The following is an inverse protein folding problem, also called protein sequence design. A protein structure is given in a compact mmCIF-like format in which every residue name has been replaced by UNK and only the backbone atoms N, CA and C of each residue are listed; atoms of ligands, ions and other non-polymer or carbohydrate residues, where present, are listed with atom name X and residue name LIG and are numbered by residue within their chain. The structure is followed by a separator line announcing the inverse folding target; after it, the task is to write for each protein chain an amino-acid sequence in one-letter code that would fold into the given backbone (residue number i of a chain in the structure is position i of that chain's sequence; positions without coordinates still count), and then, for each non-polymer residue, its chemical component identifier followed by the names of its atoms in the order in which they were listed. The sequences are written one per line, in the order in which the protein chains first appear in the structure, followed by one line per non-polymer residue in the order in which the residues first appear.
data_IF_388248878730
#
_entry.id   IF_388248878730
#
_cell.length_a   1.000
_cell.length_b   1.000
_cell.length_c   1.000
_cell.angle_alpha   90.00
_cell.angle_beta   90.00
_cell.angle_gamma   90.00
#
_symmetry.space_group_name_H-M   'P 1'
#
loop_
_entity.id
_entity.type
_entity.pdbx_description
1 polymer ?
#
# COMPACT_ATOMS: atom_id res chain seq x y z
N UNK A 1 6.19 -19.32 -6.76
CA UNK A 1 5.66 -18.46 -5.68
C UNK A 1 6.63 -17.18 -5.97
N UNK A 2 6.23 -16.30 -6.38
CA UNK A 2 7.17 -14.79 -6.17
C UNK A 2 7.50 -14.36 -5.10
N UNK A 3 8.44 -14.06 -5.00
CA UNK A 3 9.31 -13.61 -3.71
C UNK A 3 8.61 -11.90 -3.34
N UNK A 4 8.86 -11.40 -2.34
CA UNK A 4 8.38 -10.35 -2.12
C UNK A 4 9.88 -9.38 -1.95
N UNK A 5 9.90 -8.36 -2.98
CA UNK A 5 10.71 -7.80 -3.51
C UNK A 5 10.44 -5.82 -3.19
N UNK A 6 9.26 -5.78 -3.00
CA UNK A 6 9.07 -4.63 -2.19
C UNK A 6 8.21 -4.54 -1.23
N UNK A 7 8.20 -3.27 -0.21
CA UNK A 7 7.31 -2.96 1.15
C UNK A 7 5.47 -2.98 0.92
N UNK A 8 5.43 -3.51 1.67
CA UNK A 8 3.63 -3.70 1.31
C UNK A 8 2.95 -3.62 2.73
N UNK A 9 2.60 -2.17 3.44
CA UNK A 9 2.64 -2.37 4.68
C UNK A 9 0.58 -2.76 4.82
N UNK A 10 0.38 -3.20 5.86
CA UNK A 10 -0.71 -3.70 6.55
C UNK A 10 -0.74 -3.81 7.94
N UNK A 11 -2.04 -3.91 8.75
CA UNK A 11 -2.93 -3.27 7.67
C UNK A 11 -2.99 -2.03 7.54
N UNK A 12 -2.54 -0.91 8.25
CA UNK A 12 -2.58 0.65 7.57
C UNK A 12 -1.24 0.83 6.71
N UNK A 13 -2.19 1.63 5.92
CA UNK A 13 -0.96 2.51 4.56
C UNK A 13 0.23 2.66 5.35
N UNK A 14 1.28 2.74 4.75
CA UNK A 14 2.63 4.22 5.38
C UNK A 14 1.63 5.57 5.83
N UNK A 15 0.62 6.14 4.96
CA UNK A 15 0.23 7.46 4.87
C UNK A 15 -0.45 7.20 6.53
N UNK A 16 -1.12 6.30 6.47
CA UNK A 16 -1.76 6.09 7.68
C UNK A 16 -1.28 5.81 9.10
N UNK A 17 0.14 5.13 8.84
CA UNK A 17 0.82 5.04 10.08
C UNK A 17 1.49 6.60 10.04
N UNK A 18 1.91 7.55 9.45
CA UNK A 18 2.89 8.74 9.53
C UNK A 18 1.59 9.82 9.97
N UNK A 19 0.44 9.52 9.33
CA UNK A 19 -0.56 10.21 9.98
C UNK A 19 -1.05 10.23 11.34
N UNK A 20 -1.04 9.20 12.33
CA UNK A 20 -0.95 8.98 13.62
C UNK A 20 0.25 8.78 13.93
N UNK A 21 0.99 9.62 13.95
CA UNK A 21 2.32 9.69 14.49
C UNK A 21 3.25 8.47 14.25
N UNK A 22 2.85 7.30 13.92
CA UNK A 22 3.74 6.05 14.18
C UNK A 22 4.52 5.88 13.30
N UNK A 23 5.39 4.91 13.32
CA UNK A 23 6.68 4.67 12.81
C UNK A 23 6.27 4.26 11.18
N UNK A 24 6.10 4.68 10.51
CA UNK A 24 6.14 4.39 9.00
C UNK A 24 6.65 3.16 8.28
N UNK A 25 8.04 3.08 9.05
CA UNK A 25 9.34 2.20 8.87
C UNK A 25 9.61 0.76 9.66
N UNK A 26 8.17 0.84 10.59
CA UNK A 26 8.11 -0.09 11.61
C UNK A 26 7.50 -1.73 10.84
N UNK A 27 8.69 -2.80 10.32
CA UNK A 27 8.70 -4.01 9.95
C UNK A 27 7.48 -4.65 10.20
N UNK A 28 6.57 -4.81 11.67
CA UNK A 28 5.52 -5.20 12.17
C UNK A 28 4.23 -5.34 11.47
N UNK A 29 4.52 -3.70 10.56
CA UNK A 29 3.08 -2.93 10.08
C UNK A 29 3.53 -3.55 8.46
N UNK A 30 4.63 -4.44 7.97
CA UNK A 30 4.81 -4.84 7.22
C UNK A 30 3.81 -6.38 6.72
N UNK A 31 3.72 -6.69 5.33
CA UNK A 31 3.46 -7.85 5.03
C UNK A 31 3.71 -8.23 3.69
N UNK A 32 4.06 -9.65 3.65
CA UNK A 32 5.05 -10.58 2.05
C UNK A 32 3.86 -10.42 1.03
N UNK A 33 4.05 -9.31 -0.05
CA UNK A 33 3.80 -9.84 -1.35
C UNK A 33 4.44 -9.67 -2.44
N UNK A 34 3.95 -10.12 -3.29
CA UNK A 34 5.14 -10.50 -4.64
C UNK A 34 5.25 -9.22 -5.21
N UNK A 35 5.63 -8.15 -5.83
CA UNK A 35 5.34 -7.19 -7.14
C UNK A 35 4.07 -6.64 -7.12
N UNK A 36 3.49 -8.21 -8.39
CA UNK A 36 1.92 -7.92 -8.77
C UNK A 36 1.10 -7.65 -8.01
N UNK A 37 1.06 -8.46 -6.50
CA UNK A 37 0.28 -8.34 -5.96
C UNK A 37 0.21 -7.71 -5.04
N UNK A 38 1.19 -6.81 -5.29
CA UNK A 38 1.55 -5.43 -4.55
C UNK A 38 0.58 -4.61 -4.92
N UNK A 39 1.29 -4.40 -6.09
CA UNK A 39 0.76 -3.44 -7.47
C UNK A 39 -0.66 -3.04 -7.57
N UNK A 40 -1.54 -4.32 -7.31
CA UNK A 40 -2.76 -4.46 -7.25
C UNK A 40 -3.34 -3.98 -5.91
N UNK A 41 -2.88 -4.19 -5.07
CA UNK A 41 -3.19 -3.73 -3.77
C UNK A 41 -3.47 -2.07 -3.48
N UNK A 42 -1.90 -1.41 -3.99
CA UNK A 42 -1.93 -0.29 -4.17
C UNK A 42 -2.97 0.45 -4.83
N UNK A 43 -2.96 0.00 -6.00
CA UNK A 43 -4.18 0.65 -7.03
C UNK A 43 -5.67 0.52 -6.47
N UNK A 44 -5.71 -0.34 -5.80
CA UNK A 44 -7.24 -0.34 -5.26
C UNK A 44 -7.36 0.51 -3.92
N UNK A 45 -6.71 0.19 -3.06
CA UNK A 45 -6.92 0.95 -2.05
C UNK A 45 -5.83 2.27 -1.64
N UNK A 46 -4.61 2.71 -2.63
CA UNK A 46 -4.26 3.88 -2.60
C UNK A 46 -3.62 4.11 -3.59
N UNK A 47 -4.67 4.72 -4.75
CA UNK A 47 -4.74 5.36 -5.63
C UNK A 47 -3.81 6.17 -5.15
N UNK A 48 -2.79 7.22 -6.33
CA UNK A 48 -2.05 8.06 -6.26
C UNK A 48 -2.71 9.02 -7.48
N UNK A 49 -2.41 10.33 -7.50
CA UNK A 49 -2.12 10.98 -9.07
C UNK A 49 -3.73 11.65 -9.89
N UNK A 50 -3.81 11.19 -10.77
CA UNK A 50 -4.28 11.48 -11.46
C UNK A 50 -5.87 10.30 -11.54
N UNK A 51 -5.33 9.03 -10.47
CA UNK A 51 -5.96 8.21 -9.96
C UNK A 51 -7.23 8.29 -9.05
N UNK A 52 -6.43 8.92 -8.25
CA UNK A 52 -7.21 9.34 -6.96
C UNK A 52 -8.20 10.22 -7.18
N UNK A 53 -8.23 11.28 -8.07
CA UNK A 53 -9.24 11.99 -8.50
C UNK A 53 -10.25 11.72 -9.46
N UNK A 54 -10.13 10.11 -10.08
CA UNK A 54 -10.98 9.74 -10.99
C UNK A 54 -12.27 9.76 -9.79
N UNK A 55 -13.70 10.00 -10.80
CA UNK A 55 -15.09 8.83 -9.97
C UNK A 55 -15.21 7.50 -10.47
N UNK A 56 -15.19 6.82 -9.29
CA UNK A 56 -15.39 5.26 -9.98
C UNK A 56 -16.75 4.96 -11.74
N UNK A 57 -15.68 4.62 -12.30
CA UNK A 57 -16.22 4.55 -13.40
C UNK A 57 -17.48 3.64 -13.10
N UNK A 58 -18.43 3.67 -13.93
CA UNK A 58 -20.32 3.74 -13.51
C UNK A 58 -20.19 1.90 -13.90
#
# INVERSE_FOLDING_TARGET
MNASTVADHYPLSRRELADRGLNPDDPTAGRGLCKRCHDKSTAVHQPGGWAATQPPSR
#
